data_IF_975225403027
#
_entry.id   IF_975225403027
#
_cell.length_a   1.000
_cell.length_b   1.000
_cell.length_c   1.000
_cell.angle_alpha   90.00
_cell.angle_beta   90.00
_cell.angle_gamma   90.00
#
_symmetry.space_group_name_H-M   'P 1'
#
loop_
_entity.id
_entity.type
_entity.pdbx_description
1 polymer ?
#
# COMPACT_ATOMS: atom_id res chain seq x y z
N UNK A 1 -23.56 -46.67 36.55
CA UNK A 1 -23.97 -44.98 35.74
C UNK A 1 -23.13 -44.95 35.36
N UNK A 2 -23.02 -44.45 33.86
CA UNK A 2 -21.90 -43.46 32.92
C UNK A 2 -21.91 -42.60 32.88
N UNK A 3 -21.23 -41.71 33.43
CA UNK A 3 -21.08 -40.58 33.23
C UNK A 3 -20.74 -39.98 32.14
N UNK A 4 -21.71 -38.98 31.69
CA UNK A 4 -22.50 -38.17 30.26
C UNK A 4 -20.47 -37.33 30.49
N UNK A 5 -20.06 -36.75 29.57
CA UNK A 5 -19.01 -36.16 29.60
C UNK A 5 -20.14 -34.86 28.66
N UNK A 6 -19.73 -33.50 29.67
CA UNK A 6 -20.82 -33.12 28.80
C UNK A 6 -19.81 -32.19 27.78
N UNK A 7 -20.07 -31.93 26.75
CA UNK A 7 -18.98 -31.51 25.97
C UNK A 7 -19.29 -30.08 25.80
N UNK A 8 -18.63 -29.26 26.33
CA UNK A 8 -19.42 -27.36 25.82
C UNK A 8 -18.54 -27.13 24.68
N UNK A 9 -19.36 -27.15 24.10
CA UNK A 9 -18.89 -26.67 22.97
C UNK A 9 -19.01 -25.28 23.00
N UNK A 10 -17.64 -24.20 23.35
CA UNK A 10 -17.74 -22.74 23.34
C UNK A 10 -17.34 -22.64 21.88
N UNK A 11 -18.44 -22.27 20.95
CA UNK A 11 -18.80 -21.46 20.01
C UNK A 11 -18.58 -19.79 20.45
N UNK A 12 -17.36 -19.32 19.46
CA UNK A 12 -17.74 -17.50 19.71
C UNK A 12 -18.67 -17.16 19.09
N UNK A 13 -19.77 -16.60 19.31
CA UNK A 13 -20.66 -15.86 18.30
C UNK A 13 -19.80 -15.32 17.23
N UNK A 14 -20.00 -15.24 16.28
CA UNK A 14 -19.64 -14.23 15.24
C UNK A 14 -20.74 -13.88 14.48
N UNK A 15 -21.13 -12.81 14.81
CA UNK A 15 -22.54 -12.14 14.25
C UNK A 15 -22.16 -12.28 12.98
N UNK A 16 -23.35 -13.06 12.12
CA UNK A 16 -23.35 -12.90 10.45
C UNK A 16 -23.87 -11.30 10.38
N UNK A 17 -22.98 -10.49 10.16
CA UNK A 17 -23.13 -9.36 9.72
C UNK A 17 -24.12 -8.90 8.44
N UNK A 18 -24.08 -10.13 7.86
CA UNK A 18 -24.88 -9.59 6.37
C UNK A 18 -26.31 -10.22 6.80
N UNK A 19 -26.61 -10.60 7.72
CA UNK A 19 -27.75 -10.94 8.34
C UNK A 19 -28.83 -9.96 8.87
N UNK A 20 -27.48 -9.22 9.73
CA UNK A 20 -28.18 -8.44 10.96
C UNK A 20 -28.28 -6.74 10.30
N UNK A 21 -27.89 -6.39 9.31
CA UNK A 21 -27.80 -5.25 8.02
C UNK A 21 -28.88 -5.11 6.89
N UNK A 22 -29.90 -4.58 7.81
CA UNK A 22 -30.60 -4.27 6.60
C UNK A 22 -30.74 -3.53 5.63
N UNK A 23 -29.53 -2.94 5.16
CA UNK A 23 -28.45 -2.28 4.20
C UNK A 23 -28.12 -2.55 2.98
N UNK A 24 -27.78 -2.60 1.72
CA UNK A 24 -27.51 -4.17 0.70
C UNK A 24 -25.88 -3.52 1.23
N UNK A 25 -25.27 -4.52 1.63
CA UNK A 25 -24.09 -4.30 1.82
C UNK A 25 -23.52 -5.66 1.49
N UNK A 26 -21.64 -5.50 0.83
CA UNK A 26 -20.79 -6.63 0.44
C UNK A 26 -19.92 -6.84 1.76
N UNK A 27 -19.51 -7.90 2.37
CA UNK A 27 -18.73 -7.97 3.04
C UNK A 27 -17.51 -8.92 2.43
N UNK A 28 -16.52 -8.78 2.67
CA UNK A 28 -14.91 -9.51 2.79
C UNK A 28 -14.63 -9.54 3.69
N UNK A 29 -14.50 -11.25 4.34
CA UNK A 29 -13.95 -11.37 5.49
C UNK A 29 -12.40 -12.19 5.15
N UNK A 30 -11.62 -11.89 6.35
CA UNK A 30 -10.74 -12.14 6.36
C UNK A 30 -9.95 -14.10 5.58
N UNK A 31 -11.20 -14.87 5.71
CA UNK A 31 -11.22 -16.29 5.33
C UNK A 31 -11.02 -16.11 3.70
N UNK A 32 -11.80 -15.36 3.09
CA UNK A 32 -12.26 -15.10 1.51
C UNK A 32 -10.53 -14.17 0.88
N UNK A 33 -10.59 -13.37 2.18
CA UNK A 33 -9.25 -12.42 1.57
C UNK A 33 -7.93 -13.57 1.60
N UNK A 34 -7.66 -14.26 2.95
CA UNK A 34 -6.68 -15.35 2.71
C UNK A 34 -6.58 -16.44 1.70
N UNK A 35 -7.82 -17.29 1.20
CA UNK A 35 -8.31 -18.05 -0.01
C UNK A 35 -7.60 -17.33 -1.30
N UNK A 36 -7.64 -15.91 -1.36
CA UNK A 36 -7.33 -15.29 -2.90
C UNK A 36 -6.32 -15.29 -3.00
N UNK A 37 -5.31 -15.09 -2.17
CA UNK A 37 -3.74 -14.33 -1.91
C UNK A 37 -3.82 -13.47 -2.81
N UNK A 38 -4.85 -12.58 -2.62
CA UNK A 38 -4.44 -10.71 -3.09
C UNK A 38 -3.34 -10.30 -2.13
N UNK A 39 -2.43 -9.46 -3.12
CA UNK A 39 -1.58 -8.69 -2.32
C UNK A 39 -2.12 -7.51 -1.44
N UNK A 40 -3.42 -6.72 -1.86
CA UNK A 40 -3.75 -5.21 -1.33
C UNK A 40 -4.98 -5.37 -1.31
N UNK A 41 -5.60 -4.77 -0.81
CA UNK A 41 -7.47 -4.84 -0.51
C UNK A 41 -8.29 -4.15 -2.08
N UNK A 42 -7.25 -3.53 -2.51
CA UNK A 42 -8.19 -2.97 -3.96
C UNK A 42 -7.99 -3.79 -4.76
N UNK A 43 -7.17 -4.98 -4.95
CA UNK A 43 -7.74 -6.14 -5.88
C UNK A 43 -8.97 -7.30 -5.68
N UNK A 44 -8.68 -7.31 -3.47
CA UNK A 44 -9.60 -8.28 -3.41
C UNK A 44 -10.88 -7.67 -3.72
N UNK A 45 -10.69 -6.09 -3.49
CA UNK A 45 -12.31 -5.82 -3.45
C UNK A 45 -13.06 -5.20 -4.30
N UNK A 46 -12.52 -6.32 -5.71
CA UNK A 46 -13.01 -6.23 -7.27
C UNK A 46 -13.73 -7.76 -7.45
N UNK A 47 -13.42 -8.34 -6.30
CA UNK A 47 -14.72 -9.85 -6.55
C UNK A 47 -15.60 -9.58 -6.26
N UNK A 48 -16.31 -8.84 -5.63
CA UNK A 48 -17.44 -8.56 -5.04
C UNK A 48 -18.30 -7.33 -6.13
N UNK A 49 -19.36 -7.67 -6.38
CA UNK A 49 -19.96 -7.36 -7.49
C UNK A 49 -20.80 -6.15 -6.80
N UNK A 50 -20.62 -4.93 -8.19
CA UNK A 50 -20.29 -4.15 -8.17
C UNK A 50 -19.32 -2.89 -7.60
N UNK A 51 -18.53 -3.40 -7.66
CA UNK A 51 -17.11 -2.73 -7.49
C UNK A 51 -16.49 -2.57 -8.98
N UNK A 52 -15.48 -1.77 -8.96
CA UNK A 52 -14.52 -1.65 -10.18
C UNK A 52 -13.12 -0.90 -9.85
N UNK A 53 -12.39 -1.42 -10.21
CA UNK A 53 -11.01 -0.92 -9.83
C UNK A 53 -10.43 0.00 -11.01
N UNK A 54 -9.76 1.39 -11.01
CA UNK A 54 -9.53 2.20 -11.62
C UNK A 54 -7.95 2.42 -11.41
N UNK A 55 -7.31 2.43 -12.79
CA UNK A 55 -5.69 2.57 -12.39
C UNK A 55 -5.10 2.07 -11.59
N UNK A 56 -5.83 0.30 -11.48
CA UNK A 56 -5.09 -0.75 -10.15
C UNK A 56 -5.06 -0.38 -8.89
N UNK A 57 -5.61 0.97 -8.53
CA UNK A 57 -5.14 1.96 -7.15
C UNK A 57 -6.90 1.98 -6.37
N UNK A 58 -7.67 2.48 -7.40
CA UNK A 58 -8.70 3.09 -6.98
C UNK A 58 -10.19 2.21 -7.01
N UNK A 59 -11.17 2.17 -6.50
CA UNK A 59 -11.95 1.13 -6.00
C UNK A 59 -13.54 2.17 -6.30
N UNK A 60 -14.44 1.75 -7.57
CA UNK A 60 -15.13 3.13 -7.70
C UNK A 60 -17.01 1.84 -7.63
N UNK A 61 -17.45 2.13 -6.79
CA UNK A 61 -18.22 1.72 -5.90
C UNK A 61 -19.91 1.73 -6.93
N UNK A 62 -20.32 0.87 -7.89
CA UNK A 62 -21.30 1.08 -8.69
C UNK A 62 -21.34 2.33 -9.78
N UNK A 63 -19.96 1.82 -10.26
CA UNK A 63 -19.38 2.53 -11.67
C UNK A 63 -19.31 4.56 -11.49
N UNK A 64 -19.65 4.71 -9.75
CA UNK A 64 -19.60 6.26 -9.52
C UNK A 64 -18.23 6.66 -9.84
N UNK A 65 -17.91 7.51 -9.91
CA UNK A 65 -16.54 7.74 -10.12
C UNK A 65 -16.47 8.58 -8.57
N UNK A 66 -14.93 9.05 -8.13
CA UNK A 66 -14.79 8.74 -6.90
C UNK A 66 -14.94 9.50 -5.52
N UNK A 67 -15.62 11.25 -6.24
CA UNK A 67 -16.40 11.52 -5.24
C UNK A 67 -17.46 11.40 -4.76
N UNK A 68 -17.86 10.15 -5.28
CA UNK A 68 -19.23 9.22 -4.68
C UNK A 68 -18.91 8.42 -3.83
N UNK A 69 -17.90 8.37 -3.63
CA UNK A 69 -17.32 6.75 -2.64
C UNK A 69 -16.68 7.40 -1.54
N UNK A 70 -16.61 6.89 -0.07
CA UNK A 70 -15.82 7.16 0.67
C UNK A 70 -15.04 5.82 0.90
N UNK A 71 -13.73 6.22 1.72
CA UNK A 71 -13.50 4.59 2.35
C UNK A 71 -12.88 5.08 3.60
N UNK A 72 -13.35 4.06 4.65
CA UNK A 72 -12.87 4.42 6.47
C UNK A 72 -12.13 3.43 6.68
N UNK A 73 -11.07 4.05 7.72
CA UNK A 73 -10.25 2.59 8.39
C UNK A 73 -10.52 2.33 9.78
N UNK A 74 -10.61 1.48 10.21
CA UNK A 74 -11.19 1.68 11.60
C UNK A 74 -12.13 2.45 11.93
N UNK A 75 -12.83 3.07 11.14
CA UNK A 75 -14.28 3.63 11.94
C UNK A 75 -13.91 5.41 11.25
N UNK A 76 -12.46 5.60 11.30
CA UNK A 76 -12.02 6.98 10.91
C UNK A 76 -12.11 7.21 9.23
N UNK A 77 -12.74 8.41 8.74
CA UNK A 77 -12.37 8.64 7.26
C UNK A 77 -11.22 8.66 6.83
N UNK A 78 -10.35 8.00 5.74
CA UNK A 78 -10.04 8.31 5.01
C UNK A 78 -9.36 9.59 4.28
N UNK A 79 -8.85 10.16 4.64
CA UNK A 79 -8.46 11.51 3.51
C UNK A 79 -8.06 11.00 2.31
N UNK A 80 -8.33 11.83 1.35
CA UNK A 80 -7.23 11.88 0.10
C UNK A 80 -6.04 12.41 -0.13
N UNK A 81 -5.22 11.74 -0.51
CA UNK A 81 -3.77 12.48 -0.48
C UNK A 81 -3.68 13.20 -1.90
N UNK A 82 -5.04 12.83 -3.37
CA UNK A 82 -4.75 14.00 -4.21
C UNK A 82 -5.63 15.18 -3.86
N UNK A 83 -5.47 16.35 -3.71
CA UNK A 83 -5.86 17.66 -3.48
C UNK A 83 -7.05 18.19 -4.72
N UNK A 84 -7.21 17.64 -5.75
CA UNK A 84 -8.43 17.80 -6.69
C UNK A 84 -9.13 16.64 -6.65
N UNK A 85 -8.85 15.43 -6.22
CA UNK A 85 -9.57 14.05 -6.41
C UNK A 85 -9.98 13.60 -4.69
N UNK A 86 -11.30 13.12 -4.61
CA UNK A 86 -11.46 12.79 -3.35
C UNK A 86 -11.62 11.16 -3.67
N UNK A 87 -10.43 10.60 -3.53
CA UNK A 87 -10.28 9.24 -3.59
C UNK A 87 -9.28 8.70 -3.01
N UNK A 88 -9.09 7.57 -2.31
CA UNK A 88 -8.41 6.82 -1.61
C UNK A 88 -8.11 6.03 -2.24
N UNK A 89 -6.36 5.28 -2.45
CA UNK A 89 -5.89 4.27 -3.17
C UNK A 89 -5.58 3.10 -2.25
N UNK A 90 -6.61 2.60 -2.58
CA UNK A 90 -6.38 1.27 -1.89
C UNK A 90 -5.60 0.12 -1.52
N UNK A 91 -4.60 0.48 -2.80
CA UNK A 91 -3.35 -0.12 -3.17
C UNK A 91 -2.20 -0.64 -2.08
N UNK A 92 -2.66 0.12 -1.05
CA UNK A 92 -1.83 1.11 0.19
C UNK A 92 -2.22 -0.17 0.90
N UNK A 93 -2.92 -0.58 1.18
CA UNK A 93 -3.24 -1.25 2.47
C UNK A 93 -2.71 -2.91 1.64
N UNK A 94 -2.31 -3.77 2.29
CA UNK A 94 -1.72 -4.80 2.42
C UNK A 94 -3.06 -5.93 2.82
N UNK A 95 -3.49 -6.95 2.58
CA UNK A 95 -4.19 -7.82 2.48
C UNK A 95 -4.08 -8.43 4.05
N UNK A 96 -2.77 -8.95 4.30
CA UNK A 96 -2.23 -9.22 5.44
C UNK A 96 -2.95 -8.88 6.66
N UNK A 97 -2.73 -7.35 6.46
CA UNK A 97 -3.65 -6.76 8.14
C UNK A 97 -4.90 -6.29 7.95
N UNK A 98 -5.25 -6.73 6.80
CA UNK A 98 -7.11 -6.74 7.01
C UNK A 98 -7.71 -7.58 7.67
N UNK A 99 -8.24 -7.52 8.36
CA UNK A 99 -10.00 -8.24 8.53
C UNK A 99 -11.05 -8.42 8.29
N UNK A 100 -11.89 -7.62 7.92
CA UNK A 100 -12.95 -7.53 6.99
C UNK A 100 -12.74 -6.28 5.96
N UNK A 101 -13.92 -6.49 5.27
CA UNK A 101 -13.93 -5.33 4.63
C UNK A 101 -15.44 -5.03 4.41
N UNK A 102 -16.51 -4.15 4.61
CA UNK A 102 -18.03 -4.08 4.30
C UNK A 102 -18.15 -3.13 3.36
N UNK A 103 -19.03 -3.19 2.57
CA UNK A 103 -18.64 -2.21 1.27
C UNK A 103 -20.64 -1.83 1.87
N UNK A 104 -20.88 -0.61 2.47
CA UNK A 104 -22.43 -0.17 1.77
C UNK A 104 -23.02 0.30 1.04
N UNK A 105 -23.80 -0.24 0.09
CA UNK A 105 -24.32 0.23 -0.99
C UNK A 105 -25.19 1.48 -0.79
N UNK A 106 -26.21 1.17 0.54
CA UNK A 106 -27.45 2.23 0.82
C UNK A 106 -26.78 3.26 1.64
N UNK A 107 -27.30 4.51 1.72
CA UNK A 107 -27.07 5.08 2.81
C UNK A 107 -27.77 4.94 4.47
N UNK A 108 -27.35 5.12 5.06
CA UNK A 108 -28.06 4.90 6.71
C UNK A 108 -27.66 6.06 7.41
N UNK A 109 -28.15 6.12 8.63
CA UNK A 109 -28.21 7.71 9.28
C UNK A 109 -27.08 7.72 10.35
N UNK A 110 -26.23 6.95 10.08
CA UNK A 110 -24.75 7.01 10.67
C UNK A 110 -23.43 7.13 9.53
N UNK A 111 -23.62 7.55 8.81
CA UNK A 111 -23.04 7.87 7.73
C UNK A 111 -23.02 9.27 7.03
N UNK A 112 -21.52 9.39 6.96
CA UNK A 112 -21.42 11.41 6.36
C UNK A 112 -22.38 11.56 5.28
N UNK A 113 -23.03 12.89 5.59
CA UNK A 113 -24.03 13.38 4.34
C UNK A 113 -23.19 13.47 3.06
N UNK A 114 -22.52 13.11 2.75
CA UNK A 114 -21.38 13.33 1.72
C UNK A 114 -21.79 12.13 0.72
N UNK A 115 -22.48 11.11 1.53
CA UNK A 115 -22.73 9.28 0.61
C UNK A 115 -23.59 9.88 -0.44
N UNK A 116 -22.72 9.21 -1.72
CA UNK A 116 -23.61 9.49 -2.97
C UNK A 116 -23.17 7.78 -3.75
N UNK A 117 -22.45 6.92 -3.42
CA UNK A 117 -22.71 5.73 -3.91
C UNK A 117 -22.52 4.62 -3.13
N UNK A 118 -21.24 4.78 -2.26
CA UNK A 118 -21.27 3.51 -1.04
C UNK A 118 -19.83 4.08 -0.20
N UNK A 119 -19.68 3.29 1.02
CA UNK A 119 -18.61 3.52 2.09
C UNK A 119 -17.73 2.44 1.57
N UNK A 120 -16.52 2.23 1.63
CA UNK A 120 -15.66 0.95 1.84
C UNK A 120 -15.23 1.10 3.09
N UNK A 121 -15.61 0.76 4.37
CA UNK A 121 -15.09 0.12 5.46
C UNK A 121 -13.87 -0.78 5.51
N UNK A 122 -12.59 -0.51 5.97
CA UNK A 122 -11.70 -1.47 5.89
C UNK A 122 -11.24 -1.47 7.34
N UNK A 123 -11.16 -2.81 8.18
CA UNK A 123 -11.28 -3.11 9.72
C UNK A 123 -9.65 -4.25 9.54
N UNK A 124 -8.83 -3.54 10.59
CA UNK A 124 -7.56 -4.30 10.38
C UNK A 124 -7.65 -5.30 11.69
N UNK A 125 -6.73 -6.21 11.36
CA UNK A 125 -6.74 -7.11 12.35
C UNK A 125 -6.41 -6.55 13.67
N UNK A 126 -6.97 -7.02 15.15
CA UNK A 126 -6.93 -7.10 15.99
C UNK A 126 -5.32 -7.13 16.55
N UNK A 127 -4.63 -6.67 17.58
CA UNK A 127 -3.57 -7.19 18.16
C UNK A 127 -3.42 -8.42 18.43
N UNK A 128 -2.44 -8.98 17.65
CA UNK A 128 -2.19 -10.53 17.41
C UNK A 128 -2.24 -10.92 19.03
N UNK A 129 -2.74 -11.74 19.45
CA UNK A 129 -2.80 -12.68 20.98
C UNK A 129 -1.47 -13.78 21.31
N UNK A 130 -1.29 -13.77 19.59
CA UNK A 130 -0.32 -15.00 19.42
C UNK A 130 0.99 -14.33 18.98
N UNK A 131 1.77 -14.76 18.48
CA UNK A 131 2.75 -14.39 17.28
C UNK A 131 3.13 -14.60 16.40
N UNK A 132 2.88 -14.08 15.38
CA UNK A 132 2.28 -13.98 13.73
C UNK A 132 3.59 -14.02 13.14
N UNK A 133 4.30 -14.83 12.23
CA UNK A 133 5.43 -14.69 11.83
C UNK A 133 4.71 -15.18 10.28
N UNK A 134 4.54 -14.37 9.08
CA UNK A 134 4.32 -15.06 8.17
C UNK A 134 5.03 -14.34 6.73
N UNK A 135 5.37 -15.28 5.68
CA UNK A 135 6.43 -15.21 4.81
C UNK A 135 5.82 -15.59 3.43
N UNK A 136 5.42 -14.93 2.81
CA UNK A 136 5.06 -14.89 1.21
C UNK A 136 6.42 -14.76 0.16
N UNK A 137 6.22 -15.40 -1.20
CA UNK A 137 6.90 -15.64 -2.23
C UNK A 137 5.91 -15.34 -3.04
N UNK A 138 5.48 -14.62 -3.69
CA UNK A 138 4.35 -14.92 -5.19
C UNK A 138 5.07 -14.41 -6.80
N UNK A 139 5.19 -15.38 -8.00
CA UNK A 139 5.79 -14.90 -8.87
C UNK A 139 4.44 -15.14 -9.81
N UNK A 140 4.60 -13.55 -10.52
CA UNK A 140 3.76 -13.74 -12.05
C UNK A 140 4.43 -13.66 -13.54
N UNK A 141 3.45 -14.63 -14.47
CA UNK A 141 3.80 -14.76 -15.82
C UNK A 141 2.81 -13.53 -16.50
N UNK A 142 3.10 -13.08 -17.28
CA UNK A 142 2.41 -12.31 -18.41
C UNK A 142 3.20 -12.87 -20.13
N UNK A 143 1.82 -13.64 -20.72
CA UNK A 143 2.18 -14.37 -21.89
C UNK A 143 2.50 -12.97 -23.66
N UNK A 144 2.23 -11.80 -22.76
CA UNK A 144 3.17 -10.82 -23.42
C UNK A 144 3.47 -9.99 -23.36
N UNK A 145 4.56 -10.25 -21.62
CA UNK A 145 5.82 -9.22 -21.64
C UNK A 145 6.93 -9.79 -21.22
N UNK A 146 6.45 -11.13 -20.13
CA UNK A 146 7.43 -11.86 -19.45
C UNK A 146 8.38 -12.65 -20.35
N UNK A 147 9.79 -12.67 -19.97
CA UNK A 147 11.00 -13.11 -20.99
C UNK A 147 10.79 -12.76 -22.45
N UNK A 148 10.63 -11.41 -22.80
CA UNK A 148 10.22 -10.86 -24.20
C UNK A 148 11.12 -9.92 -24.12
N UNK A 149 11.32 -9.36 -25.33
CA UNK A 149 12.44 -8.10 -25.62
C UNK A 149 11.40 -7.16 -24.87
N UNK A 150 12.36 -6.10 -24.20
CA UNK A 150 11.72 -4.52 -23.88
C UNK A 150 12.46 -3.71 -23.68
N UNK A 151 11.98 -2.77 -23.42
CA UNK A 151 12.89 -1.67 -22.96
C UNK A 151 13.02 -0.74 -22.02
N UNK A 152 14.10 -1.01 -20.99
CA UNK A 152 14.93 -1.21 -20.31
C UNK A 152 15.75 -0.26 -19.65
N UNK A 153 15.87 0.49 -18.91
CA UNK A 153 16.94 1.59 -18.25
C UNK A 153 17.85 0.80 -17.32
N UNK A 154 19.36 1.53 -17.30
CA UNK A 154 20.33 0.56 -16.52
C UNK A 154 19.96 2.05 -15.28
N UNK A 155 19.38 1.32 -13.90
CA UNK A 155 18.73 2.07 -12.88
C UNK A 155 19.82 2.14 -11.91
N UNK A 156 20.03 2.76 -10.65
CA UNK A 156 21.37 2.08 -9.49
C UNK A 156 20.79 0.90 -9.07
N UNK A 157 21.88 0.68 -8.67
CA UNK A 157 22.37 -0.64 -7.84
C UNK A 157 21.65 -1.39 -6.49
N UNK A 158 20.86 0.32 -5.98
CA UNK A 158 19.89 0.21 -4.91
C UNK A 158 18.81 0.24 -5.39
N UNK A 159 18.41 0.64 -6.07
CA UNK A 159 17.32 0.87 -7.00
C UNK A 159 15.73 0.10 -6.13
N UNK A 160 16.46 -1.62 -6.42
CA UNK A 160 15.16 -2.50 -5.85
C UNK A 160 15.05 -2.60 -4.66
N UNK A 161 15.64 -1.56 -3.59
CA UNK A 161 15.88 -1.68 -2.08
C UNK A 161 15.05 0.03 -2.49
N UNK A 162 14.90 1.23 -3.16
CA UNK A 162 14.18 1.85 -2.47
C UNK A 162 15.22 3.26 -2.79
N UNK A 163 16.66 2.62 -2.70
CA UNK A 163 17.83 3.83 -2.15
C UNK A 163 18.13 4.21 -3.82
N UNK A 164 18.66 5.60 -3.42
CA UNK A 164 19.00 6.37 -4.30
C UNK A 164 21.13 6.28 -3.89
N UNK A 165 21.33 5.36 -5.03
CA UNK A 165 22.87 5.64 -4.80
C UNK A 165 23.83 6.37 -5.44
N UNK A 166 23.23 7.48 -5.97
CA UNK A 166 23.64 8.93 -6.31
C UNK A 166 23.87 8.99 -7.72
N UNK A 167 23.32 8.33 -8.33
CA UNK A 167 23.22 7.81 -9.90
C UNK A 167 22.43 8.81 -10.49
N UNK A 168 21.42 9.28 -9.97
CA UNK A 168 20.20 10.50 -10.41
C UNK A 168 20.78 11.84 -9.74
N UNK A 169 22.21 11.63 -9.33
CA UNK A 169 22.56 13.25 -8.88
C UNK A 169 23.45 13.90 -9.90
N UNK A 170 23.46 15.30 -10.13
CA UNK A 170 24.34 16.21 -10.61
C UNK A 170 25.47 15.77 -11.26
N UNK A 171 25.76 15.41 -12.22
CA UNK A 171 26.91 15.89 -12.34
C UNK A 171 27.97 16.86 -11.57
N UNK A 172 29.26 16.55 -11.29
CA UNK A 172 29.91 17.46 -10.00
C UNK A 172 30.08 18.67 -10.40
N UNK A 173 30.45 18.77 -11.97
CA UNK A 173 30.25 20.18 -12.21
C UNK A 173 29.36 21.42 -12.29
N UNK A 174 28.24 20.75 -12.07
CA UNK A 174 26.80 21.20 -11.86
C UNK A 174 26.82 21.34 -10.46
N UNK A 175 26.38 20.28 -9.75
CA UNK A 175 26.62 20.28 -8.49
C UNK A 175 27.80 21.17 -7.80
N UNK A 176 29.28 21.47 -8.29
CA UNK A 176 29.57 22.59 -7.68
C UNK A 176 29.29 24.43 -8.04
N UNK A 177 28.56 24.42 -9.42
CA UNK A 177 27.96 25.37 -9.77
C UNK A 177 26.97 26.11 -8.53
N UNK A 178 25.77 24.95 -8.49
CA UNK A 178 24.87 24.86 -7.55
C UNK A 178 25.19 25.39 -6.26
N UNK A 179 26.28 24.90 -5.70
CA UNK A 179 26.74 25.30 -4.22
C UNK A 179 27.49 26.32 -3.80
N UNK A 180 27.92 27.18 -5.22
CA UNK A 180 28.03 28.46 -5.40
C UNK A 180 27.47 29.40 -5.76
N UNK A 181 26.31 29.09 -5.95
CA UNK A 181 24.94 29.61 -6.21
C UNK A 181 25.39 30.19 -8.01
N UNK A 182 25.82 29.80 -8.81
CA UNK A 182 26.46 30.42 -10.16
C UNK A 182 25.43 29.70 -11.29
N UNK A 183 25.32 30.47 -11.96
CA UNK A 183 24.14 30.19 -12.77
C UNK A 183 25.27 29.61 -14.01
N UNK A 184 24.63 28.15 -14.89
CA UNK A 184 25.44 27.70 -15.91
C UNK A 184 25.02 28.63 -17.12
N UNK A 185 25.93 29.96 -17.14
CA UNK A 185 25.71 30.94 -18.56
C UNK A 185 27.15 31.61 -18.63
N UNK A 186 27.18 32.26 -19.74
CA UNK A 186 28.77 32.57 -20.36
C UNK A 186 29.14 33.81 -19.46
N UNK A 187 28.56 34.51 -17.97
CA UNK A 187 28.98 36.00 -17.34
C UNK A 187 29.84 34.83 -16.11
N UNK A 188 29.62 33.60 -15.92
CA UNK A 188 30.08 33.14 -15.02
C UNK A 188 31.09 32.06 -15.56
N UNK A 189 30.96 31.32 -16.56
CA UNK A 189 31.46 30.14 -16.70
C UNK A 189 32.12 30.51 -18.75
N UNK A 190 33.43 30.02 -19.10
CA UNK A 190 33.84 30.19 -20.40
C UNK A 190 33.30 29.13 -21.44
N UNK A 191 33.43 29.31 -22.61
CA UNK A 191 32.57 28.35 -23.36
C UNK A 191 33.26 26.73 -23.48
N UNK A 192 34.22 26.46 -23.25
CA UNK A 192 35.23 24.89 -22.93
C UNK A 192 34.79 24.83 -21.60
N UNK A 193 34.45 25.68 -20.63
CA UNK A 193 33.99 24.85 -19.49
C UNK A 193 32.40 24.32 -19.43
N UNK A 194 31.72 25.17 -20.35
CA UNK A 194 30.08 24.97 -20.40
C UNK A 194 30.01 23.69 -21.72
N UNK A 195 30.70 23.31 -22.45
CA UNK A 195 30.86 22.15 -23.31
C UNK A 195 31.22 21.06 -22.34
N UNK A 196 32.14 21.50 -21.79
CA UNK A 196 32.50 19.66 -20.59
C UNK A 196 31.17 19.71 -19.87
N UNK A 197 30.80 20.24 -18.94
CA UNK A 197 29.45 20.19 -18.34
C UNK A 197 28.52 19.82 -19.23
N UNK A 198 28.02 20.08 -20.11
CA UNK A 198 27.64 19.72 -21.21
C UNK A 198 27.67 17.66 -21.34
N UNK A 199 29.06 17.76 -21.91
CA UNK A 199 29.14 16.16 -22.06
C UNK A 199 29.28 15.62 -20.52
N UNK A 200 29.41 15.52 -19.66
CA UNK A 200 29.38 14.99 -18.14
C UNK A 200 28.03 14.16 -18.61
N UNK A 201 26.65 15.78 -18.85
CA UNK A 201 25.43 14.93 -18.68
C UNK A 201 25.40 14.18 -20.22
N UNK A 202 26.13 14.01 -21.01
CA UNK A 202 26.03 12.97 -22.02
C UNK A 202 26.17 11.60 -21.47
N UNK A 203 27.33 11.71 -20.74
CA UNK A 203 28.21 10.80 -20.27
C UNK A 203 26.70 10.31 -19.28
N UNK A 204 26.41 10.91 -18.69
CA UNK A 204 25.19 10.29 -17.44
C UNK A 204 24.47 8.80 -18.33
N UNK A 205 24.34 8.19 -17.41
CA UNK A 205 23.46 6.70 -17.96
C UNK A 205 21.97 7.15 -17.86
N UNK A 206 21.52 8.16 -16.92
CA UNK A 206 20.22 8.45 -16.80
C UNK A 206 18.89 8.12 -17.98
N UNK A 207 19.70 8.38 -19.27
CA UNK A 207 18.81 8.78 -20.35
C UNK A 207 18.78 7.69 -20.92
N UNK A 208 20.10 6.50 -20.97
CA UNK A 208 20.25 5.72 -22.80
C UNK A 208 18.87 4.69 -22.07
N UNK A 209 17.70 4.32 -22.73
CA UNK A 209 17.00 3.25 -22.90
C UNK A 209 17.67 2.26 -23.42
N UNK A 210 17.37 0.67 -23.11
CA UNK A 210 18.48 -0.14 -23.71
C UNK A 210 17.56 -1.57 -23.91
N UNK A 211 17.48 -1.72 -24.95
CA UNK A 211 16.52 -3.56 -25.14
C UNK A 211 17.01 -4.84 -24.27
N UNK A 212 16.44 -5.49 -23.78
CA UNK A 212 16.70 -6.27 -23.13
C UNK A 212 15.59 -6.74 -22.11
N UNK A 213 15.71 -7.96 -21.83
CA UNK A 213 14.72 -9.02 -21.25
C UNK A 213 13.70 -8.82 -20.25
N UNK A 214 12.26 -8.80 -20.40
CA UNK A 214 11.97 -7.97 -19.27
C UNK A 214 11.81 -9.80 -17.93
N UNK A 215 11.93 -9.35 -16.58
CA UNK A 215 11.96 -10.31 -16.03
C UNK A 215 10.72 -10.66 -15.58
N UNK A 216 10.90 -12.11 -14.96
CA UNK A 216 9.11 -12.45 -14.23
C UNK A 216 8.92 -11.32 -13.25
N UNK A 217 7.50 -10.85 -12.95
CA UNK A 217 6.95 -10.65 -11.89
C UNK A 217 7.27 -11.08 -10.56
N UNK A 218 7.36 -10.41 -9.72
CA UNK A 218 7.88 -11.50 -8.29
C UNK A 218 7.34 -10.75 -7.79
N UNK A 219 7.36 -10.68 -6.30
CA UNK A 219 6.83 -10.10 -5.27
C UNK A 219 7.44 -11.16 -3.57
N UNK A 220 7.41 -10.69 -3.02
CA UNK A 220 7.86 -10.89 -1.22
C UNK A 220 7.30 -10.26 -0.31
N UNK A 221 6.69 -11.05 0.45
CA UNK A 221 6.60 -10.23 1.47
C UNK A 221 6.27 -10.96 3.15
N UNK A 222 6.38 -10.14 4.10
CA UNK A 222 7.34 -10.50 5.31
C UNK A 222 6.44 -9.81 6.36
N UNK A 223 5.25 -10.28 7.03
CA UNK A 223 5.06 -10.14 8.01
C UNK A 223 5.23 -10.09 9.68
N UNK A 224 5.36 -9.46 10.33
CA UNK A 224 5.37 -9.63 11.93
C UNK A 224 4.67 -9.41 12.83
N UNK A 225 4.07 -10.04 13.31
CA UNK A 225 3.23 -9.26 14.78
C UNK A 225 3.32 -9.77 15.98
N UNK A 226 3.67 -9.12 17.00
CA UNK A 226 3.98 -9.39 18.40
C UNK A 226 2.87 -9.07 19.34
N UNK A 227 2.32 -9.46 20.58
CA UNK A 227 2.04 -8.55 21.81
C UNK A 227 3.27 -8.03 22.20
N UNK A 228 3.54 -6.56 22.59
CA UNK A 228 4.72 -6.37 23.56
C UNK A 228 3.79 -5.77 24.81
N UNK A 229 4.16 -6.67 26.33
CA UNK A 229 3.33 -6.07 27.11
C UNK A 229 4.54 -5.16 27.96
N UNK A 230 4.13 -3.85 27.44
CA UNK A 230 5.29 -2.69 27.78
C UNK A 230 4.02 -2.20 29.12
N UNK A 231 4.74 -2.39 30.21
CA UNK A 231 4.16 -2.03 31.59
C UNK A 231 4.84 -0.37 31.71
N UNK A 232 3.74 0.44 31.84
CA UNK A 232 4.25 1.86 32.70
C UNK A 232 5.56 2.22 33.27
N UNK A 233 5.39 1.05 34.36
CA UNK A 233 6.72 1.39 35.34
C UNK A 233 8.33 1.05 34.27
N UNK A 234 8.20 0.37 33.58
CA UNK A 234 9.46 0.29 32.28
C UNK A 234 9.99 1.26 31.33
N UNK A 235 9.06 2.28 31.23
CA UNK A 235 8.68 3.55 30.53
C UNK A 235 9.58 4.72 31.17
N UNK A 236 8.96 4.43 33.01
CA UNK A 236 8.93 5.79 33.32
C UNK A 236 9.92 5.92 34.78
N UNK A 237 10.67 4.33 34.57
CA UNK A 237 11.31 4.27 36.12
C UNK A 237 10.57 4.49 37.18
N UNK A 238 11.12 3.16 38.00
CA UNK A 238 10.64 2.97 39.52
C UNK A 238 10.61 4.41 40.07
N UNK A 239 9.11 5.32 40.42
CA UNK A 239 9.46 6.23 40.98
C UNK A 239 10.17 6.10 43.02
N UNK A 240 10.08 4.84 43.27
CA UNK A 240 10.54 4.81 44.59
C UNK A 240 12.19 5.03 44.72
N UNK A 241 13.25 4.52 43.63
CA UNK A 241 14.33 4.55 43.54
C UNK A 241 15.02 5.76 43.78
N UNK A 242 14.33 7.08 43.92
CA UNK A 242 15.03 8.35 44.69
C UNK A 242 14.27 8.43 46.24
N UNK A 243 15.32 7.95 47.25
CA UNK A 243 15.23 8.08 48.41
C UNK A 243 16.83 7.83 48.99
#
# INVERSE_FOLDING_TARGET
AQEIEEVVVSGSFIPDEKRDTSEISAILDSSEIERTGDDNIAIALTRLTGLSLVRGKYVYVRGLGERYSAATLNGSNLPSPEPLKRVVPLDLFPTQIIDSSVIQKTYSADMPAEFGGGIIEIETKPVPTERILDFSFSSGFNDATSLSDGLLYDGGDDDDFGYDDGIRDFPDSVQQAINRNLKLDRSNFDVVQLANIGREFENSKLWVIQEGEIPLDSSFNFTYGDELDISLDDILGDPSATF
#
